data_IF_607308047092
#
_entry.id   IF_607308047092
#
_cell.length_a   1.000
_cell.length_b   1.000
_cell.length_c   1.000
_cell.angle_alpha   90.00
_cell.angle_beta   90.00
_cell.angle_gamma   90.00
#
_symmetry.space_group_name_H-M   'P 1'
#
loop_
_entity.id
_entity.type
_entity.pdbx_description
1 polymer ?
#
# COMPACT_ATOMS: atom_id res chain seq x y z
N UNK A 1 1.36 19.68 -34.99
CA UNK A 1 0.62 18.76 -34.62
C UNK A 1 1.72 17.28 -33.35
N UNK A 2 2.95 17.68 -33.24
CA UNK A 2 3.45 17.34 -32.46
C UNK A 2 2.77 17.51 -30.42
N UNK A 3 2.94 18.50 -30.51
CA UNK A 3 2.29 18.56 -29.19
C UNK A 3 0.89 18.52 -28.36
N UNK A 4 0.26 17.45 -29.72
CA UNK A 4 -0.98 17.17 -28.87
C UNK A 4 -0.75 15.58 -28.86
N UNK A 5 0.30 14.71 -29.58
CA UNK A 5 0.68 13.15 -29.20
C UNK A 5 1.08 13.53 -27.77
N UNK A 6 2.16 14.59 -27.59
CA UNK A 6 2.70 14.82 -26.23
C UNK A 6 1.70 14.51 -25.35
N UNK A 7 0.29 15.24 -25.43
CA UNK A 7 -0.15 15.99 -24.43
C UNK A 7 -1.16 14.70 -24.02
N UNK A 8 -1.18 13.73 -25.15
CA UNK A 8 -2.27 12.35 -24.78
C UNK A 8 -0.97 11.09 -23.87
N UNK A 9 0.21 11.20 -24.84
CA UNK A 9 0.95 10.71 -23.62
C UNK A 9 1.32 10.62 -22.39
N UNK A 10 1.19 11.47 -22.04
CA UNK A 10 1.17 13.03 -20.94
C UNK A 10 0.22 12.02 -19.76
N UNK A 11 -1.17 12.31 -20.65
CA UNK A 11 -2.13 12.32 -19.90
C UNK A 11 -2.36 10.50 -19.62
N UNK A 12 -1.80 9.51 -20.57
CA UNK A 12 -1.66 8.30 -20.23
C UNK A 12 -0.55 7.81 -19.23
N UNK A 13 0.48 8.06 -19.03
CA UNK A 13 1.46 8.10 -18.25
C UNK A 13 0.64 8.04 -16.80
N UNK A 14 -0.14 9.21 -16.82
CA UNK A 14 -0.32 9.58 -15.42
C UNK A 14 -1.35 8.99 -14.71
N UNK A 15 -2.32 7.54 -15.52
CA UNK A 15 -2.73 6.85 -15.30
C UNK A 15 -2.29 5.32 -14.52
N UNK A 16 -0.92 5.29 -15.08
CA UNK A 16 -0.36 3.91 -14.74
C UNK A 16 -0.29 3.62 -12.74
N UNK A 17 -0.01 4.37 -12.39
CA UNK A 17 -0.09 4.68 -10.57
C UNK A 17 -1.58 3.82 -10.12
N UNK A 18 -2.52 4.20 -10.86
CA UNK A 18 -4.00 3.63 -10.51
C UNK A 18 -3.89 2.51 -11.33
N UNK A 19 -3.52 1.91 -12.65
CA UNK A 19 -3.36 1.07 -13.14
C UNK A 19 -2.79 -0.27 -12.37
N UNK A 20 -1.41 0.40 -11.88
CA UNK A 20 -0.81 -0.38 -10.95
C UNK A 20 -1.03 -1.39 -9.81
N UNK A 21 -1.61 -0.48 -9.18
CA UNK A 21 -2.62 -1.23 -7.86
C UNK A 21 -3.70 -1.90 -8.50
N UNK A 22 -4.58 -1.12 -9.58
CA UNK A 22 -5.65 -2.44 -10.02
C UNK A 22 -5.49 -3.17 -10.34
N UNK A 23 -4.44 -3.30 -11.52
CA UNK A 23 -3.73 -4.60 -11.97
C UNK A 23 -3.03 -6.30 -10.72
N UNK A 24 -2.43 -5.37 -9.55
CA UNK A 24 -2.43 -6.25 -8.78
C UNK A 24 -3.73 -6.97 -8.16
N UNK A 25 -4.41 -5.97 -7.41
CA UNK A 25 -5.92 -6.69 -6.88
C UNK A 25 -6.64 -7.36 -7.90
N UNK A 26 -6.79 -7.16 -8.89
CA UNK A 26 -7.49 -8.19 -10.11
C UNK A 26 -6.84 -9.34 -10.18
N UNK A 27 -5.26 -9.16 -10.53
CA UNK A 27 -4.33 -10.59 -10.38
C UNK A 27 -4.94 -11.42 -9.17
N UNK A 28 -4.48 -10.88 -8.20
CA UNK A 28 -5.05 -11.71 -6.93
C UNK A 28 -6.44 -12.19 -6.92
N UNK A 29 -7.26 -11.30 -7.67
CA UNK A 29 -8.62 -12.39 -7.48
C UNK A 29 -8.60 -13.29 -8.73
N UNK A 30 -8.38 -12.92 -9.52
CA UNK A 30 -7.83 -14.27 -11.04
C UNK A 30 -7.04 -15.10 -10.58
N UNK A 31 -6.38 -15.03 -10.14
CA UNK A 31 -5.25 -16.25 -9.91
C UNK A 31 -5.95 -17.02 -8.71
N UNK A 32 -6.87 -17.11 -8.16
CA UNK A 32 -7.75 -17.21 -7.09
C UNK A 32 -8.70 -18.44 -7.44
N UNK A 33 -8.60 -18.55 -9.09
CA UNK A 33 -9.45 -19.08 -9.73
C UNK A 33 -9.34 -20.06 -10.80
N UNK A 34 -7.25 -20.21 -10.64
CA UNK A 34 -6.83 -20.81 -11.70
C UNK A 34 -5.71 -21.61 -10.29
N UNK A 35 -5.33 -23.03 -11.50
CA UNK A 35 -4.35 -23.72 -10.81
C UNK A 35 -3.04 -23.44 -10.70
N UNK A 36 -2.65 -23.66 -9.53
CA UNK A 36 -0.78 -23.22 -8.99
C UNK A 36 -0.08 -22.65 -10.31
N UNK A 37 0.15 -23.66 -11.38
CA UNK A 37 0.99 -23.24 -12.55
C UNK A 37 0.61 -22.02 -13.42
N UNK A 38 -0.38 -22.02 -13.43
CA UNK A 38 -1.10 -20.60 -13.96
C UNK A 38 -1.40 -19.50 -13.15
N UNK A 39 -1.91 -19.46 -11.89
CA UNK A 39 -1.72 -18.20 -11.13
C UNK A 39 0.12 -18.04 -10.94
N UNK A 40 0.78 -18.90 -10.59
CA UNK A 40 2.09 -18.11 -10.52
C UNK A 40 2.85 -17.73 -11.43
N UNK A 41 2.28 -18.47 -13.29
CA UNK A 41 2.53 -17.65 -14.43
C UNK A 41 1.76 -15.86 -14.77
N UNK A 42 0.81 -15.82 -14.54
CA UNK A 42 0.17 -14.56 -13.69
C UNK A 42 0.66 -13.80 -13.28
N UNK A 43 1.21 -14.25 -11.69
CA UNK A 43 1.64 -13.56 -10.75
C UNK A 43 3.10 -12.51 -10.92
N UNK A 44 3.69 -13.63 -12.03
CA UNK A 44 5.27 -13.11 -12.89
C UNK A 44 5.39 -11.81 -13.58
N UNK A 45 4.25 -12.50 -14.43
CA UNK A 45 3.46 -11.20 -15.88
C UNK A 45 3.30 -10.14 -15.03
N UNK A 46 2.48 -10.16 -14.35
CA UNK A 46 1.91 -8.66 -13.48
C UNK A 46 2.71 -8.13 -12.65
N UNK A 47 4.18 -8.79 -12.20
CA UNK A 47 4.82 -8.34 -10.82
C UNK A 47 6.01 -7.56 -12.91
N UNK A 48 6.11 -8.12 -13.66
CA UNK A 48 6.94 -7.79 -14.87
C UNK A 48 6.33 -6.75 -15.02
N UNK A 49 5.13 -6.66 -15.55
CA UNK A 49 4.22 -5.38 -16.10
C UNK A 49 4.57 -4.65 -15.09
N UNK A 50 4.15 -4.82 -13.88
CA UNK A 50 4.29 -3.84 -12.66
C UNK A 50 5.39 -2.59 -12.54
N UNK A 51 6.25 -3.61 -12.45
CA UNK A 51 7.96 -2.70 -12.87
C UNK A 51 8.12 -2.09 -13.98
N UNK A 52 7.42 -2.57 -15.38
CA UNK A 52 8.04 -1.80 -16.66
C UNK A 52 6.87 -0.43 -16.33
N UNK A 53 5.79 -0.52 -16.00
CA UNK A 53 4.87 0.64 -15.60
C UNK A 53 5.70 1.50 -14.73
N UNK A 54 5.77 1.07 -13.40
CA UNK A 54 6.83 1.83 -12.45
C UNK A 54 8.42 2.88 -12.90
N UNK A 55 8.79 1.85 -13.89
CA UNK A 55 9.73 2.11 -14.74
C UNK A 55 9.44 3.67 -15.46
N UNK A 56 8.06 3.35 -16.21
CA UNK A 56 8.09 4.36 -16.70
C UNK A 56 7.50 5.85 -16.03
N UNK A 57 6.68 5.33 -14.88
CA UNK A 57 6.35 6.88 -14.29
C UNK A 57 7.83 7.42 -13.74
N UNK A 58 8.69 6.40 -13.13
CA UNK A 58 10.19 6.95 -12.79
C UNK A 58 10.59 7.49 -13.53
N UNK A 59 11.00 7.50 -14.83
CA UNK A 59 11.16 8.35 -16.27
C UNK A 59 10.64 9.45 -16.19
N UNK A 60 9.44 9.59 -16.11
CA UNK A 60 8.38 10.52 -16.91
C UNK A 60 9.14 11.57 -15.20
N UNK A 61 8.64 11.28 -14.25
CA UNK A 61 8.32 12.05 -12.73
C UNK A 61 10.42 12.49 -12.45
N UNK A 62 11.39 11.93 -12.92
CA UNK A 62 12.70 12.78 -13.28
C UNK A 62 12.91 13.75 -14.56
N UNK A 63 12.39 13.10 -15.40
CA UNK A 63 12.18 14.15 -16.66
C UNK A 63 11.73 15.69 -16.56
N UNK A 64 10.01 15.84 -15.59
CA UNK A 64 9.37 16.77 -15.31
C UNK A 64 9.65 17.74 -13.88
N UNK A 65 10.70 16.79 -13.05
CA UNK A 65 10.98 17.44 -11.95
C UNK A 65 9.63 17.95 -10.93
N UNK A 66 8.96 17.52 -11.13
CA UNK A 66 7.86 17.90 -10.81
C UNK A 66 6.54 16.67 -10.08
N UNK A 67 5.77 17.02 -8.71
CA UNK A 67 5.07 16.23 -8.52
C UNK A 67 3.64 15.98 -9.12
N UNK A 68 3.14 15.17 -9.45
CA UNK A 68 1.48 15.45 -9.54
C UNK A 68 0.39 14.76 -8.96
N UNK A 69 -0.83 15.47 -8.75
CA UNK A 69 -1.97 14.65 -8.33
C UNK A 69 -2.95 14.21 -9.25
N UNK A 70 -2.96 13.07 -9.07
CA UNK A 70 -4.04 12.18 -9.69
C UNK A 70 -5.03 11.93 -9.14
N UNK A 71 -6.39 12.73 -9.44
CA UNK A 71 -7.68 12.36 -8.98
C UNK A 71 -8.32 11.51 -9.33
N UNK A 72 -8.57 10.10 -9.05
CA UNK A 72 -9.54 8.79 -8.92
C UNK A 72 -10.62 9.42 -9.36
N UNK A 73 -11.17 8.95 -10.59
CA UNK A 73 -12.63 8.86 -10.93
C UNK A 73 -13.02 10.45 -11.33
N UNK A 74 -12.15 11.36 -11.37
CA UNK A 74 -12.24 13.75 -11.63
C UNK A 74 -13.43 13.45 -10.89
N UNK A 75 -13.66 12.77 -9.54
CA UNK A 75 -14.17 13.94 -8.38
C UNK A 75 -13.50 13.75 -7.69
N UNK A 76 -13.49 15.20 -7.08
CA UNK A 76 -12.89 16.16 -6.08
C UNK A 76 -12.88 15.65 -4.69
N UNK A 77 -11.84 16.04 -3.71
CA UNK A 77 -12.44 15.36 -2.60
C UNK A 77 -13.89 16.14 -2.03
N UNK A 78 -14.17 15.84 -1.02
CA UNK A 78 -13.92 14.29 -0.59
C UNK A 78 -14.85 13.13 -0.93
N UNK A 79 -14.81 13.47 -2.05
CA UNK A 79 -16.05 11.96 -2.64
C UNK A 79 -14.87 11.49 -3.79
N UNK A 80 -13.63 12.01 -4.17
CA UNK A 80 -13.13 10.90 -4.76
C UNK A 80 -11.53 10.99 -4.10
N UNK A 81 -10.74 9.98 -4.35
CA UNK A 81 -9.57 9.64 -3.22
C UNK A 81 -8.64 10.35 -4.64
N UNK A 82 -7.32 10.98 -3.83
CA UNK A 82 -6.25 11.51 -4.56
C UNK A 82 -4.97 10.34 -4.44
N UNK A 83 -4.01 10.56 -5.80
CA UNK A 83 -2.90 9.89 -5.59
C UNK A 83 -2.21 10.89 -5.85
N UNK A 84 -1.02 10.65 -4.98
CA UNK A 84 0.04 11.81 -5.06
C UNK A 84 1.25 10.81 -5.78
N UNK A 85 1.79 11.57 -6.91
CA UNK A 85 3.07 10.69 -7.62
C UNK A 85 4.01 11.64 -7.64
N UNK A 86 5.30 10.96 -6.74
CA UNK A 86 6.53 11.88 -6.98
C UNK A 86 8.03 11.03 -7.26
N UNK A 87 8.51 11.51 -7.34
CA UNK A 87 9.93 10.65 -8.04
C UNK A 87 9.91 9.89 -6.72
N UNK A 88 9.86 9.93 -5.14
CA UNK A 88 10.17 9.50 -4.33
C UNK A 88 9.05 8.03 -4.29
N UNK A 89 8.36 8.19 -4.02
CA UNK A 89 6.87 7.29 -4.71
C UNK A 89 7.19 6.23 -5.30
N UNK A 90 7.25 6.80 -6.77
CA UNK A 90 7.47 5.86 -8.08
C UNK A 90 9.01 4.98 -7.62
N UNK A 91 10.01 6.17 -6.95
CA UNK A 91 11.10 4.71 -6.62
C UNK A 91 11.02 4.10 -6.05
N UNK A 92 10.19 4.26 -4.82
CA UNK A 92 9.55 3.02 -3.72
C UNK A 92 8.53 2.32 -4.36
N UNK A 93 7.96 2.52 -5.24
CA UNK A 93 6.67 1.65 -5.83
C UNK A 93 7.59 0.13 -6.48
N UNK A 94 8.85 1.06 -7.46
CA UNK A 94 9.61 0.13 -8.53
C UNK A 94 10.48 -0.72 -7.53
N UNK A 95 11.23 -0.39 -6.44
CA UNK A 95 11.75 -0.92 -5.44
C UNK A 95 11.29 -2.10 -4.59
N UNK A 96 9.70 -1.81 -4.55
CA UNK A 96 8.34 -2.89 -3.65
C UNK A 96 8.42 -3.74 -4.58
N UNK A 97 8.00 -3.50 -6.05
CA UNK A 97 7.73 -4.91 -7.00
C UNK A 97 8.91 -5.45 -7.76
N UNK A 98 10.05 -4.96 -7.77
CA UNK A 98 11.24 -5.60 -8.03
C UNK A 98 11.68 -6.91 -6.88
N UNK A 99 11.73 -6.20 -5.71
CA UNK A 99 12.12 -7.37 -4.86
C UNK A 99 10.73 -8.15 -4.69
N UNK A 100 9.37 -7.85 -4.79
CA UNK A 100 8.50 -9.23 -4.95
C UNK A 100 8.64 -9.93 -5.89
N UNK A 101 9.51 -9.67 -6.62
CA UNK A 101 9.79 -10.45 -8.00
C UNK A 101 10.85 -11.18 -7.64
N UNK A 102 12.11 -10.48 -6.81
CA UNK A 102 13.01 -11.77 -6.71
C UNK A 102 12.74 -12.78 -5.33
N UNK A 103 11.87 -12.14 -4.67
CA UNK A 103 11.27 -12.76 -3.40
C UNK A 103 10.59 -14.49 -4.06
N UNK A 104 9.71 -14.16 -4.68
CA UNK A 104 9.23 -14.92 -5.77
C UNK A 104 9.73 -16.08 -6.61
N UNK A 105 10.99 -15.13 -7.49
CA UNK A 105 11.38 -16.13 -8.11
C UNK A 105 12.48 -17.20 -6.94
N UNK A 106 13.21 -16.21 -6.41
CA UNK A 106 14.40 -17.30 -4.88
C UNK A 106 13.28 -17.97 -4.02
N UNK A 107 12.64 -17.53 -3.70
CA UNK A 107 11.79 -18.82 -2.50
C UNK A 107 10.86 -19.43 -3.04
N UNK A 108 10.63 -19.47 -4.32
CA UNK A 108 10.38 -20.75 -5.24
C UNK A 108 10.44 -22.22 -4.75
N UNK A 109 11.35 -22.57 -4.35
CA UNK A 109 11.97 -24.32 -4.05
C UNK A 109 11.34 -24.57 -2.68
N UNK A 110 11.51 -23.50 -1.49
CA UNK A 110 11.36 -23.39 -0.38
C UNK A 110 9.59 -23.87 -0.64
N UNK A 111 8.91 -22.86 -1.06
CA UNK A 111 7.03 -22.72 -1.28
C UNK A 111 6.64 -24.13 -1.11
N UNK A 112 7.19 -25.24 -2.46
CA UNK A 112 6.98 -26.31 -3.18
C UNK A 112 7.48 -27.51 -2.16
N UNK A 113 8.48 -27.06 -1.26
CA UNK A 113 8.63 -28.15 0.00
C UNK A 113 8.02 -27.67 1.31
N UNK A 114 7.63 -26.40 1.35
CA UNK A 114 6.78 -26.05 3.20
C UNK A 114 5.58 -26.18 2.53
N UNK A 115 4.56 -26.11 1.87
CA UNK A 115 3.49 -25.40 1.92
C UNK A 115 2.76 -26.78 0.34
N UNK A 116 1.80 -27.24 0.93
CA UNK A 116 0.96 -27.91 0.39
C UNK A 116 0.28 -27.55 -0.73
N UNK A 117 0.56 -28.72 -1.92
CA UNK A 117 0.13 -28.14 -3.38
C UNK A 117 -1.30 -27.56 -3.38
N UNK A 118 -2.56 -28.07 -3.10
CA UNK A 118 -3.56 -27.02 -2.95
C UNK A 118 -3.38 -25.64 -2.63
N UNK A 119 -2.53 -25.24 -1.76
CA UNK A 119 -2.53 -24.12 -1.06
C UNK A 119 -1.06 -22.94 -1.84
N UNK A 120 -0.19 -23.47 -2.54
CA UNK A 120 0.27 -22.38 -3.26
C UNK A 120 -0.26 -21.67 -4.01
N UNK A 121 -1.40 -21.72 -4.63
CA UNK A 121 -2.00 -20.96 -5.39
C UNK A 121 -2.17 -19.47 -4.54
N UNK A 122 -3.12 -20.26 -2.92
CA UNK A 122 -3.37 -18.37 -2.17
C UNK A 122 -2.09 -18.00 -2.13
N UNK A 123 -0.83 -18.51 -2.00
CA UNK A 123 0.36 -17.82 -1.76
C UNK A 123 0.46 -16.57 -2.68
N UNK A 124 0.47 -17.01 -3.84
CA UNK A 124 0.05 -15.78 -5.10
C UNK A 124 -0.62 -15.00 -4.77
N UNK A 125 -1.82 -15.55 -4.76
CA UNK A 125 -3.53 -14.66 -4.38
C UNK A 125 -2.55 -13.18 -2.57
N UNK A 126 -2.09 -14.01 -1.66
CA UNK A 126 -2.32 -12.95 -1.21
C UNK A 126 -0.51 -12.29 -1.14
N UNK A 127 0.12 -12.47 -1.98
CA UNK A 127 1.18 -11.61 -2.36
C UNK A 127 1.12 -10.91 -2.96
N UNK A 128 -0.09 -11.25 -4.33
CA UNK A 128 -0.64 -10.09 -5.01
C UNK A 128 -1.52 -8.85 -4.35
N UNK A 129 -1.81 -9.14 -3.29
CA UNK A 129 -2.73 -9.01 -2.24
C UNK A 129 -1.95 -7.32 -1.29
N UNK A 130 -0.47 -8.24 -0.69
CA UNK A 130 0.06 -7.39 -0.17
C UNK A 130 0.98 -6.74 -0.89
N UNK A 131 1.21 -6.74 -2.45
CA UNK A 131 1.87 -5.40 -3.06
C UNK A 131 0.67 -4.79 -3.67
N UNK A 132 -0.25 -5.05 -3.75
CA UNK A 132 -1.51 -3.63 -4.53
C UNK A 132 -1.62 -2.82 -3.17
N UNK A 133 -1.90 -3.59 -1.86
CA UNK A 133 -1.89 -2.57 -0.52
C UNK A 133 -0.67 -1.49 -0.17
N UNK A 134 0.17 -1.97 -0.35
CA UNK A 134 2.04 -1.09 -0.30
C UNK A 134 1.84 -0.53 -1.99
N UNK A 135 1.86 -0.55 -2.86
CA UNK A 135 1.12 0.18 -4.21
C UNK A 135 0.26 1.41 -3.71
N UNK A 136 -0.91 0.90 -3.00
CA UNK A 136 -1.82 2.04 -3.02
C UNK A 136 -1.13 2.65 -1.79
N UNK A 137 -1.17 2.33 -0.71
CA UNK A 137 0.02 3.20 0.67
C UNK A 137 0.64 4.00 0.23
N UNK A 138 1.28 3.66 -1.10
CA UNK A 138 2.85 4.61 -1.44
C UNK A 138 2.33 6.25 -1.89
N UNK A 139 1.16 5.51 -2.69
CA UNK A 139 0.55 6.59 -3.90
C UNK A 139 -0.74 7.41 -3.19
N UNK A 140 -1.05 6.83 -1.87
CA UNK A 140 -2.60 7.47 -1.41
C UNK A 140 -1.67 8.74 -0.93
N UNK A 141 -3.04 10.26 -0.97
CA UNK A 141 -3.06 11.61 -0.07
C UNK A 141 -3.74 11.25 1.05
N UNK A 142 -4.71 10.31 0.92
CA UNK A 142 -6.06 10.29 1.68
C UNK A 142 -5.74 9.65 3.13
N UNK A 143 -5.87 10.14 4.32
CA UNK A 143 -5.43 9.52 5.37
C UNK A 143 -5.97 7.91 6.02
N UNK A 144 -7.52 8.40 5.39
CA UNK A 144 -8.17 6.92 5.89
C UNK A 144 -8.17 6.10 5.20
N UNK A 145 -7.93 6.51 3.57
CA UNK A 145 -7.71 5.10 2.62
C UNK A 145 -6.39 4.51 2.89
N UNK A 146 -5.12 5.47 3.75
CA UNK A 146 -3.89 4.73 4.23
C UNK A 146 -4.06 3.91 5.32
N UNK A 147 -5.17 4.26 6.41
CA UNK A 147 -5.25 3.12 6.81
C UNK A 147 -6.20 2.00 6.54
N UNK A 148 -6.98 2.07 5.70
CA UNK A 148 -7.80 0.74 5.15
C UNK A 148 -6.58 -0.22 4.17
N UNK A 149 -5.93 0.72 3.38
CA UNK A 149 -4.72 -0.43 2.89
C UNK A 149 -3.95 -0.91 3.92
N UNK A 150 -3.71 -0.32 4.61
CA UNK A 150 -2.81 -0.53 6.39
C UNK A 150 -3.21 -1.86 6.71
N UNK A 151 -4.58 -1.75 6.61
CA UNK A 151 -5.55 -3.27 7.38
C UNK A 151 -5.39 -4.31 5.94
N UNK A 152 -5.82 -3.94 4.43
CA UNK A 152 -5.25 -5.34 3.67
C UNK A 152 -4.22 -5.83 3.59
N UNK A 153 -3.01 -4.74 3.82
CA UNK A 153 -1.87 -5.65 4.04
C UNK A 153 -1.49 -6.52 4.88
N UNK A 154 -2.39 -5.54 6.48
CA UNK A 154 -1.75 -6.98 7.48
C UNK A 154 -2.84 -7.77 7.40
N UNK A 155 -4.13 -8.11 6.86
CA UNK A 155 -4.72 -9.58 6.79
C UNK A 155 -3.78 -10.24 5.62
N UNK A 156 -2.95 -9.82 4.47
CA UNK A 156 -2.52 -10.25 3.52
C UNK A 156 -1.33 -11.08 4.24
N UNK A 157 -0.60 -10.21 5.21
CA UNK A 157 0.96 -10.92 5.31
C UNK A 157 0.30 -11.64 6.67
N UNK A 158 -0.53 -11.77 7.51
CA UNK A 158 -1.28 -12.69 8.69
C UNK A 158 -1.65 -14.02 7.46
N UNK A 159 -1.97 -13.95 6.17
CA UNK A 159 -2.44 -15.23 5.49
C UNK A 159 -1.06 -15.54 5.00
N UNK A 160 0.15 -14.67 4.80
CA UNK A 160 1.26 -15.62 4.03
C UNK A 160 2.15 -16.01 5.54
N UNK A 161 1.97 -16.30 6.52
CA UNK A 161 2.39 -16.07 8.02
C UNK A 161 1.87 -18.04 8.42
N UNK A 162 0.22 -17.92 7.86
CA UNK A 162 -0.39 -19.20 7.95
C UNK A 162 0.02 -20.31 6.93
N UNK A 163 0.12 -19.49 5.92
CA UNK A 163 -0.13 -20.70 5.06
C UNK A 163 0.82 -21.99 4.83
N UNK A 164 1.59 -22.09 5.81
CA UNK A 164 2.45 -23.30 6.40
C UNK A 164 1.50 -24.22 7.13
N UNK A 165 0.55 -23.75 7.89
CA UNK A 165 -0.76 -24.35 8.59
C UNK A 165 0.14 -25.17 9.99
N UNK A 166 1.18 -24.59 10.07
CA UNK A 166 2.03 -25.67 11.55
C UNK A 166 1.60 -24.35 13.19
N UNK A 167 1.26 -25.50 13.71
CA UNK A 167 1.06 -25.14 14.92
C UNK A 167 1.61 -23.73 15.89
N UNK A 168 2.79 -23.44 15.87
CA UNK A 168 4.08 -22.43 15.72
C UNK A 168 3.58 -20.85 15.25
N UNK A 169 3.37 -21.22 13.50
CA UNK A 169 2.75 -20.43 12.47
C UNK A 169 1.69 -19.84 12.65
N UNK A 170 0.62 -20.50 12.68
CA UNK A 170 -1.03 -20.31 13.65
C UNK A 170 -1.54 -19.63 14.50
N UNK A 171 -0.20 -19.53 16.22
CA UNK A 171 0.07 -19.31 17.08
C UNK A 171 0.60 -17.65 16.70
N UNK A 172 1.84 -17.68 15.97
CA UNK A 172 2.66 -16.21 15.63
C UNK A 172 1.62 -15.48 14.70
N UNK A 173 0.83 -15.90 13.61
CA UNK A 173 0.23 -15.14 13.08
C UNK A 173 -1.07 -15.01 13.60
N UNK A 174 -1.65 -15.21 15.04
CA UNK A 174 -2.63 -14.70 15.65
C UNK A 174 -1.99 -13.52 15.97
N UNK A 175 -1.06 -13.83 17.34
CA UNK A 175 -0.27 -12.61 18.07
C UNK A 175 -0.02 -11.54 16.88
N UNK A 176 0.78 -11.71 15.71
CA UNK A 176 0.51 -10.64 14.95
C UNK A 176 -0.47 -9.89 14.56
N UNK A 177 -1.73 -10.74 14.51
CA UNK A 177 -3.05 -10.28 13.94
C UNK A 177 -3.24 -9.00 15.01
N UNK A 178 -3.35 -9.31 16.34
CA UNK A 178 -4.39 -9.03 17.60
C UNK A 178 -3.46 -7.79 17.90
N UNK A 179 -2.15 -7.64 17.97
CA UNK A 179 -1.42 -6.86 17.89
C UNK A 179 -1.11 -5.51 16.92
N UNK A 180 -1.63 -5.91 15.67
CA UNK A 180 -1.95 -5.06 14.39
C UNK A 180 -3.15 -4.27 14.55
N UNK A 181 -4.38 -5.12 14.74
CA UNK A 181 -5.62 -4.75 14.98
C UNK A 181 -5.58 -3.66 16.08
N UNK A 182 -5.14 -3.81 17.23
CA UNK A 182 -4.67 -2.88 18.31
C UNK A 182 -3.81 -1.78 17.93
N UNK A 183 -3.27 -1.54 17.04
CA UNK A 183 -2.13 -0.89 16.46
C UNK A 183 -2.77 0.30 15.24
N UNK A 184 -3.63 -0.49 14.73
CA UNK A 184 -4.63 0.34 13.40
C UNK A 184 -5.54 0.66 14.74
N UNK A 185 -6.87 -0.01 15.29
CA UNK A 185 -7.55 0.72 16.06
C UNK A 185 -7.47 1.96 16.45
N UNK A 186 -6.05 2.00 17.27
CA UNK A 186 -5.60 3.08 17.96
C UNK A 186 -5.00 4.36 16.56
N UNK A 187 -4.54 4.32 15.54
CA UNK A 187 -4.35 4.55 14.26
C UNK A 187 -5.76 5.49 13.51
N UNK A 188 -6.63 4.60 13.85
CA UNK A 188 -7.96 5.65 13.48
C UNK A 188 -8.99 6.44 14.13
N UNK A 189 -8.53 5.91 15.65
CA UNK A 189 -8.97 6.99 16.59
C UNK A 189 -8.54 8.29 16.20
N UNK A 190 -7.39 8.11 16.32
CA UNK A 190 -6.47 9.11 16.36
C UNK A 190 -6.58 10.24 14.49
N UNK A 191 -6.69 8.93 13.15
CA UNK A 191 -7.52 9.71 12.21
C UNK A 191 -8.50 10.82 12.15
N UNK A 192 -10.07 9.98 12.90
CA UNK A 192 -11.19 10.94 13.55
C UNK A 192 -11.10 12.30 14.27
N UNK A 193 -9.88 11.99 15.26
CA UNK A 193 -9.95 13.32 16.33
C UNK A 193 -8.71 14.25 15.44
N UNK A 194 -8.38 13.82 14.20
CA UNK A 194 -7.07 14.49 13.84
C UNK A 194 -8.57 15.39 12.14
N UNK A 195 -9.31 14.46 12.12
CA UNK A 195 -10.23 15.13 11.51
C UNK A 195 -11.60 15.86 11.93
N UNK A 196 -11.89 15.89 13.80
CA UNK A 196 -12.50 16.33 13.89
C UNK A 196 -12.15 18.26 14.50
N UNK A 197 -10.47 18.06 14.20
CA UNK A 197 -9.68 19.50 14.51
C UNK A 197 -9.72 19.91 12.71
N UNK A 198 -9.50 19.21 12.21
CA UNK A 198 -8.84 19.73 10.63
C UNK A 198 -10.18 19.98 9.69
N UNK A 199 -11.27 19.18 9.78
CA UNK A 199 -12.60 18.72 8.61
C UNK A 199 -11.57 18.29 7.54
N UNK A 200 -10.46 17.37 7.50
CA UNK A 200 -10.29 16.92 6.07
C UNK A 200 -8.84 16.04 6.17
N UNK A 201 -9.16 14.82 5.41
CA UNK A 201 -9.07 13.50 5.11
C UNK A 201 -7.73 13.78 4.34
N UNK A 202 -7.61 14.79 3.79
CA UNK A 202 -6.41 15.02 2.83
C UNK A 202 -4.91 15.50 3.16
N UNK A 203 -3.80 14.21 3.14
CA UNK A 203 -3.19 14.72 4.19
C UNK A 203 -2.07 16.36 3.58
N UNK A 204 -2.02 16.89 2.32
CA UNK A 204 -1.92 17.93 1.48
C UNK A 204 -2.60 19.33 2.66
N UNK A 205 -3.68 18.97 2.76
CA UNK A 205 -4.73 19.94 3.84
C UNK A 205 -4.73 19.71 5.33
N UNK A 206 -4.81 18.92 5.69
CA UNK A 206 -4.25 18.84 6.94
C UNK A 206 -3.06 19.41 7.56
N UNK A 207 -1.54 19.35 6.63
CA UNK A 207 -0.72 19.95 6.62
C UNK A 207 -0.82 21.38 6.52
N UNK A 208 -1.90 21.73 5.48
CA UNK A 208 -1.97 23.38 5.63
C UNK A 208 -2.54 23.67 7.13
N UNK A 209 -3.52 23.23 7.83
CA UNK A 209 -4.67 23.69 8.43
C UNK A 209 -4.08 23.35 10.14
N UNK A 210 -2.77 22.21 9.94
CA UNK A 210 -2.09 22.07 11.13
C UNK A 210 -0.93 23.31 11.29
N UNK A 211 -0.30 23.98 10.38
CA UNK A 211 0.48 25.27 10.04
C UNK A 211 -0.56 26.25 10.42
N UNK A 212 -1.40 26.54 9.89
CA UNK A 212 -2.38 27.41 10.50
C UNK A 212 -2.46 27.52 11.57
N UNK A 213 -3.33 26.81 12.38
CA UNK A 213 -3.50 26.28 14.05
C UNK A 213 -2.04 26.64 14.60
N UNK A 214 -0.67 26.47 14.31
CA UNK A 214 0.28 26.69 14.72
C UNK A 214 0.83 28.22 14.90
N UNK A 215 0.72 28.76 13.74
CA UNK A 215 0.94 30.31 13.35
C UNK A 215 0.46 31.24 13.88
N UNK A 216 -1.08 30.91 14.32
CA UNK A 216 -2.26 31.81 15.35
C UNK A 216 -1.57 31.65 17.00
N UNK A 217 -0.50 30.44 17.31
CA UNK A 217 0.05 30.55 18.35
C UNK A 217 -1.03 30.12 19.41
N UNK A 218 -1.96 28.99 19.09
CA UNK A 218 -2.54 28.55 19.67
C UNK A 218 -2.65 27.55 19.96
N UNK A 219 -2.08 27.51 21.12
CA UNK A 219 -1.55 25.82 21.99
C UNK A 219 -3.18 25.28 22.06
N UNK A 220 -3.44 23.99 21.25
CA UNK A 220 -4.49 23.40 21.15
C UNK A 220 -4.11 21.33 22.00
N UNK A 221 -4.28 21.62 23.94
CA UNK A 221 -3.99 20.23 24.36
C UNK A 221 -4.83 18.99 22.99
N UNK A 222 -5.78 19.16 22.50
CA UNK A 222 -6.19 18.03 21.50
C UNK A 222 -5.61 17.64 20.37
N UNK A 223 -4.67 18.82 19.72
CA UNK A 223 -3.64 18.05 18.61
C UNK A 223 -2.74 17.30 19.22
N UNK A 224 -1.25 17.63 20.33
CA UNK A 224 -1.09 16.85 20.78
C UNK A 224 -1.03 15.47 21.44
N UNK A 225 -2.24 15.47 21.58
CA UNK A 225 -3.03 13.98 22.44
C UNK A 225 -3.43 13.32 21.15
N UNK A 226 -4.06 14.52 20.08
CA UNK A 226 -3.90 13.16 18.58
C UNK A 226 -2.63 12.42 17.63
N UNK A 227 -1.42 13.22 18.44
CA UNK A 227 -0.27 13.03 17.69
C UNK A 227 0.49 12.04 18.56
N UNK A 228 -0.16 12.09 19.53
CA UNK A 228 0.51 11.32 20.32
C UNK A 228 -0.25 9.39 19.82
N UNK A 229 -1.58 9.59 20.20
CA UNK A 229 -2.17 8.51 19.83
C UNK A 229 -1.91 7.71 18.22
N UNK A 230 -1.80 8.62 17.17
CA UNK A 230 -1.67 8.34 16.08
C UNK A 230 -0.03 7.70 15.79
N UNK A 231 0.87 8.70 16.68
CA UNK A 231 2.31 8.09 16.40
C UNK A 231 2.12 6.68 17.38
N UNK A 232 1.51 6.53 18.75
CA UNK A 232 1.46 4.70 19.21
C UNK A 232 0.96 3.80 18.83
N UNK A 233 -0.04 3.95 17.31
CA UNK A 233 -1.32 2.90 17.03
C UNK A 233 0.01 3.09 15.66
N UNK A 234 0.87 3.55 14.91
CA UNK A 234 2.13 3.42 14.07
C UNK A 234 2.94 3.08 14.57
N UNK A 235 3.46 3.36 15.63
CA UNK A 235 4.49 2.48 16.38
C UNK A 235 4.15 0.68 16.55
N UNK A 236 3.31 0.61 17.08
CA UNK A 236 2.64 -0.44 17.34
C UNK A 236 2.14 -1.75 16.11
N UNK A 237 1.77 -0.73 14.91
CA UNK A 237 1.93 -1.34 14.04
C UNK A 237 3.51 -1.71 12.98
N UNK A 238 4.45 -1.14 13.62
CA UNK A 238 5.91 -1.27 12.94
C UNK A 238 6.43 -2.50 14.20
N UNK A 239 6.07 -2.31 15.29
CA UNK A 239 6.65 -3.23 16.38
C UNK A 239 6.85 -4.22 16.25
N UNK A 240 5.96 -5.21 14.88
CA UNK A 240 5.53 -5.99 14.99
C UNK A 240 7.01 -7.00 14.55
N UNK A 241 7.96 -6.52 14.08
CA UNK A 241 9.09 -6.78 13.19
C UNK A 241 10.51 -7.23 14.70
N UNK A 242 9.77 -7.19 15.41
CA UNK A 242 10.59 -7.65 16.43
C UNK A 242 10.44 -8.42 17.19
N UNK A 243 9.51 -9.11 17.14
CA UNK A 243 9.07 -10.61 17.68
C UNK A 243 9.94 -11.46 17.59
N UNK A 244 10.71 -12.08 18.29
CA UNK A 244 12.09 -13.19 18.60
C UNK A 244 11.25 -13.87 17.89
N UNK A 245 11.52 -15.00 16.83
CA UNK A 245 10.77 -16.11 16.84
C UNK A 245 11.77 -16.90 17.62
N UNK A 246 11.75 -17.50 18.68
CA UNK A 246 12.27 -18.94 19.35
C UNK A 246 12.93 -19.99 18.27
#
# INVERSE_FOLDING_TARGET
>A
MPGQMEFVQMEFVQNFPCFSIMLCMFAGIISSAFKEKIARLLNIIVLVVNIVLSAAVLLYTVRTVESYVYVMGRFPAPWGNELRVGMLETGLALFFCAIMLFCLLGGRHKLVQEVEEGKQGLYYVLADLMLSSLLALIYTNDLFTAYVFVEINTISACGLIMIRQNGRTIEAAVRYMIMSLLGSGLFLVGICMLYDLTGHLLMSNIKMEIAHIVAEGAYRPPLLVTIAIISVGLDKIAAEDTVEYP
#
